data_IF_927399041946
#
_entry.id   IF_927399041946
#
_cell.length_a   1.000
_cell.length_b   1.000
_cell.length_c   1.000
_cell.angle_alpha   90.00
_cell.angle_beta   90.00
_cell.angle_gamma   90.00
#
_symmetry.space_group_name_H-M   'P 1'
#
loop_
_entity.id
_entity.type
_entity.pdbx_description
1 polymer ?
#
# COMPACT_ATOMS: atom_id res chain seq x y z
N UNK A 1 -19.83 53.06 -43.55
CA UNK A 1 -18.87 53.15 -44.25
C UNK A 1 -17.98 52.51 -43.32
N UNK A 2 -17.02 51.82 -43.67
CA UNK A 2 -15.93 50.94 -42.69
C UNK A 2 -15.26 51.83 -42.22
N UNK A 3 -14.66 51.26 -40.93
CA UNK A 3 -13.67 52.09 -40.34
C UNK A 3 -12.22 51.98 -40.75
N UNK A 4 -12.02 52.86 -41.63
CA UNK A 4 -10.81 53.11 -42.25
C UNK A 4 -9.51 53.56 -41.42
N UNK A 5 -9.81 53.66 -39.92
CA UNK A 5 -8.33 53.86 -39.82
C UNK A 5 -8.35 52.31 -39.43
N UNK A 6 -9.44 51.34 -38.68
CA UNK A 6 -8.74 50.00 -38.30
C UNK A 6 -8.41 49.10 -40.03
N UNK A 7 -8.75 49.78 -40.98
CA UNK A 7 -8.14 48.87 -41.94
C UNK A 7 -6.55 49.61 -41.85
N UNK A 8 -6.36 50.88 -41.68
CA UNK A 8 -5.01 51.39 -41.86
C UNK A 8 -3.91 50.66 -40.84
N UNK A 9 -4.43 50.65 -39.48
CA UNK A 9 -3.84 49.69 -38.95
C UNK A 9 -3.37 48.35 -38.89
N UNK A 10 -4.43 47.66 -39.51
CA UNK A 10 -4.22 46.39 -39.90
C UNK A 10 -2.79 46.25 -41.10
N UNK A 11 -2.58 47.82 -41.75
CA UNK A 11 -2.09 47.91 -43.04
C UNK A 11 -0.26 48.09 -42.45
N UNK A 12 -0.37 49.01 -41.41
CA UNK A 12 0.83 49.53 -41.55
C UNK A 12 1.57 48.97 -39.80
N UNK A 13 0.68 47.63 -39.47
CA UNK A 13 1.56 47.16 -38.68
C UNK A 13 1.16 45.53 -38.67
N UNK A 14 1.77 44.87 -39.70
CA UNK A 14 1.45 43.71 -39.96
C UNK A 14 2.39 42.52 -39.27
N UNK A 15 3.09 42.67 -38.10
CA UNK A 15 3.58 41.43 -37.47
C UNK A 15 2.37 40.81 -36.55
N UNK A 16 2.19 39.82 -35.95
CA UNK A 16 1.24 38.57 -35.79
C UNK A 16 0.49 39.47 -34.57
N UNK A 17 -0.74 39.89 -35.29
CA UNK A 17 -1.52 40.49 -33.86
C UNK A 17 -2.68 39.21 -33.61
N UNK A 18 -2.30 38.57 -32.41
CA UNK A 18 -4.18 38.69 -32.01
C UNK A 18 -4.17 38.34 -30.80
N UNK A 19 -3.87 39.54 -29.94
CA UNK A 19 -4.42 40.18 -28.34
C UNK A 19 -5.93 39.93 -28.78
N UNK A 20 -6.30 38.92 -29.44
CA UNK A 20 -8.14 39.00 -29.03
C UNK A 20 -8.62 38.48 -27.86
N UNK A 21 -8.66 39.64 -27.14
CA UNK A 21 -9.42 39.87 -25.78
C UNK A 21 -10.93 39.44 -26.10
N UNK A 22 -11.24 38.25 -25.05
CA UNK A 22 -12.49 38.02 -24.83
C UNK A 22 -12.78 38.43 -23.39
N UNK A 23 -13.94 39.60 -23.10
CA UNK A 23 -14.02 39.75 -21.71
C UNK A 23 -15.89 39.63 -21.84
N UNK A 24 -16.47 39.55 -20.92
CA UNK A 24 -17.87 39.63 -21.07
C UNK A 24 -18.08 40.15 -19.23
N UNK A 25 -19.39 40.55 -18.98
CA UNK A 25 -20.03 40.89 -18.07
C UNK A 25 -19.52 39.66 -16.33
N UNK A 26 -18.60 39.92 -15.66
CA UNK A 26 -18.44 39.06 -14.56
C UNK A 26 -17.30 38.17 -14.74
N UNK A 27 -16.45 38.78 -15.62
CA UNK A 27 -15.25 37.29 -15.78
C UNK A 27 -13.72 38.53 -16.06
N UNK A 28 -12.73 37.43 -15.63
CA UNK A 28 -11.34 38.49 -15.91
C UNK A 28 -10.98 38.16 -17.04
N UNK A 29 -9.88 39.04 -17.09
CA UNK A 29 -9.00 38.74 -18.81
C UNK A 29 -8.64 37.34 -19.25
N UNK A 30 -8.67 37.18 -19.97
CA UNK A 30 -7.50 35.89 -20.71
C UNK A 30 -6.92 36.41 -21.68
N UNK A 31 -5.33 36.65 -21.58
CA UNK A 31 -4.33 36.96 -22.46
C UNK A 31 -3.29 36.12 -22.36
N UNK A 32 -3.07 36.32 -23.86
CA UNK A 32 -2.61 35.21 -24.53
C UNK A 32 -1.35 36.12 -24.73
N UNK A 33 -0.41 35.87 -23.64
CA UNK A 33 0.65 36.18 -24.18
C UNK A 33 1.77 35.92 -25.27
N UNK A 34 2.19 36.72 -26.36
CA UNK A 34 3.18 36.06 -27.20
C UNK A 34 4.54 36.28 -26.78
N UNK A 35 4.99 34.84 -26.45
CA UNK A 35 6.66 35.63 -25.94
C UNK A 35 7.56 35.71 -26.73
N UNK A 36 8.27 35.97 -26.47
CA UNK A 36 9.78 36.53 -26.97
C UNK A 36 9.81 35.51 -28.32
N UNK A 37 9.46 34.07 -28.27
CA UNK A 37 10.09 32.82 -28.72
C UNK A 37 8.95 32.66 -30.47
N UNK A 38 9.86 32.73 -31.35
CA UNK A 38 9.16 32.69 -32.98
C UNK A 38 8.51 31.55 -33.14
N UNK A 39 7.34 30.90 -32.25
CA UNK A 39 6.38 30.02 -32.34
C UNK A 39 5.41 30.23 -31.75
N UNK A 40 4.10 30.01 -32.17
CA UNK A 40 2.76 30.38 -31.57
C UNK A 40 2.13 28.92 -30.95
N UNK A 41 1.84 29.47 -29.45
CA UNK A 41 1.07 28.45 -28.76
C UNK A 41 0.02 27.82 -29.06
N UNK A 42 0.01 26.56 -29.72
CA UNK A 42 -1.40 25.91 -30.22
C UNK A 42 -1.92 25.50 -28.59
N UNK A 43 -3.63 26.29 -28.19
CA UNK A 43 -4.64 26.04 -27.63
C UNK A 43 -5.57 25.46 -28.30
N UNK A 44 -5.17 24.46 -28.85
CA UNK A 44 -6.43 23.58 -29.41
C UNK A 44 -7.47 22.21 -28.46
N UNK A 45 -8.41 22.96 -28.34
CA UNK A 45 -9.17 22.75 -27.35
C UNK A 45 -10.09 21.39 -28.10
N UNK A 46 -10.14 20.47 -26.71
CA UNK A 46 -11.18 19.03 -27.16
C UNK A 46 -12.80 19.76 -27.87
N UNK A 47 -12.88 19.22 -29.10
CA UNK A 47 -14.24 19.56 -29.96
C UNK A 47 -15.50 19.00 -28.33
N UNK A 48 -14.86 18.21 -27.82
CA UNK A 48 -16.31 17.76 -26.70
C UNK A 48 -16.41 18.24 -25.61
N UNK A 49 -17.23 17.93 -24.47
CA UNK A 49 -17.11 18.76 -23.26
C UNK A 49 -16.20 17.31 -22.67
N UNK A 50 -15.55 17.48 -21.04
CA UNK A 50 -15.07 16.38 -20.66
C UNK A 50 -16.04 16.38 -19.02
N UNK A 51 -15.99 15.33 -18.42
CA UNK A 51 -16.09 14.99 -17.30
C UNK A 51 -15.83 16.19 -16.26
N UNK A 52 -16.97 15.89 -14.82
CA UNK A 52 -15.97 16.51 -13.54
C UNK A 52 -14.95 15.62 -13.85
N UNK A 53 -13.43 16.67 -13.31
CA UNK A 53 -12.34 15.92 -13.04
C UNK A 53 -11.38 15.72 -13.85
N UNK A 54 -11.92 16.01 -15.36
CA UNK A 54 -10.60 15.42 -16.26
C UNK A 54 -10.31 16.95 -17.11
N UNK A 55 -8.28 16.14 -17.01
CA UNK A 55 -7.73 17.44 -17.12
C UNK A 55 -7.26 17.12 -18.63
N UNK A 56 -6.70 18.46 -19.43
CA UNK A 56 -6.30 18.59 -20.99
C UNK A 56 -4.69 18.02 -20.83
N UNK A 57 -4.56 16.86 -21.57
CA UNK A 57 -3.48 16.62 -21.41
C UNK A 57 -2.97 16.76 -23.21
N UNK A 58 -1.94 17.24 -23.22
CA UNK A 58 -1.38 17.73 -24.87
C UNK A 58 -1.04 16.73 -25.72
N UNK A 59 -1.88 17.22 -27.11
CA UNK A 59 -2.01 16.30 -28.18
C UNK A 59 -0.23 16.43 -29.00
N UNK A 60 0.68 17.33 -28.65
CA UNK A 60 1.97 17.38 -28.98
C UNK A 60 2.18 18.28 -30.01
N UNK A 61 1.46 19.09 -30.18
CA UNK A 61 1.60 20.55 -31.13
C UNK A 61 1.27 20.17 -32.40
N UNK A 62 1.41 21.19 -33.18
CA UNK A 62 0.77 21.42 -34.43
C UNK A 62 -0.88 21.71 -34.36
N UNK A 63 -1.54 20.59 -35.62
CA UNK A 63 -3.08 20.62 -35.28
C UNK A 63 -3.54 19.82 -34.91
N UNK A 64 -3.05 18.83 -33.97
CA UNK A 64 -3.78 18.40 -33.00
C UNK A 64 -4.44 18.97 -31.55
N UNK A 65 -5.54 18.26 -31.61
CA UNK A 65 -6.44 19.24 -30.35
C UNK A 65 -5.74 18.11 -28.72
N UNK A 66 -5.43 18.74 -27.75
CA UNK A 66 -5.69 18.50 -26.58
C UNK A 66 -6.73 17.14 -26.17
N UNK A 67 -6.66 16.05 -25.48
CA UNK A 67 -7.92 15.17 -25.41
C UNK A 67 -8.03 15.45 -23.64
N UNK A 68 -9.18 15.23 -23.30
CA UNK A 68 -9.95 14.65 -21.77
C UNK A 68 -9.31 13.82 -21.34
N UNK A 69 -8.19 13.82 -20.56
CA UNK A 69 -7.76 12.82 -19.74
C UNK A 69 -8.56 12.25 -18.73
N UNK A 70 -9.25 11.24 -17.70
CA UNK A 70 -9.79 11.00 -17.00
C UNK A 70 -8.62 10.67 -16.20
N UNK A 71 -8.65 11.72 -14.79
CA UNK A 71 -7.36 11.41 -13.93
C UNK A 71 -8.05 10.74 -12.37
N UNK A 72 -9.22 10.05 -12.62
CA UNK A 72 -9.97 9.41 -11.70
C UNK A 72 -11.01 10.03 -11.09
N UNK A 73 -11.53 9.30 -9.60
CA UNK A 73 -12.75 9.78 -9.12
C UNK A 73 -12.84 11.08 -8.79
N UNK A 74 -13.33 12.25 -8.20
CA UNK A 74 -13.61 12.88 -7.20
C UNK A 74 -13.86 12.78 -5.75
N UNK A 75 -13.15 13.22 -4.53
CA UNK A 75 -13.65 13.28 -3.53
C UNK A 75 -12.47 12.51 -2.61
N UNK A 76 -11.22 12.57 -3.17
CA UNK A 76 -10.12 11.52 -2.56
C UNK A 76 -9.06 12.51 -2.40
N UNK A 77 -8.29 12.47 -1.13
CA UNK A 77 -7.34 13.28 -0.47
C UNK A 77 -5.94 13.60 -1.36
N UNK A 78 -5.75 12.87 -1.83
CA UNK A 78 -4.48 12.46 -3.01
C UNK A 78 -5.31 12.24 -4.46
N UNK A 79 -5.50 13.15 -5.42
CA UNK A 79 -6.48 12.96 -6.13
C UNK A 79 -5.57 11.55 -7.08
N UNK A 80 -6.01 10.71 -8.20
CA UNK A 80 -5.39 10.55 -9.00
C UNK A 80 -4.47 9.22 -8.84
N UNK A 81 -5.35 8.80 -7.77
CA UNK A 81 -4.33 7.14 -7.40
C UNK A 81 -5.48 6.02 -7.73
N UNK A 82 -6.73 5.77 -8.15
CA UNK A 82 -7.50 5.09 -8.54
C UNK A 82 -7.12 4.38 -9.31
N UNK A 83 -6.45 4.51 -10.07
CA UNK A 83 -5.72 3.28 -11.35
C UNK A 83 -4.40 2.19 -10.90
N UNK A 84 -4.14 1.59 -11.45
CA UNK A 84 -2.99 0.73 -11.63
C UNK A 84 -2.10 1.63 -11.61
N UNK A 85 -1.46 2.26 -10.48
CA UNK A 85 -0.04 2.93 -9.79
C UNK A 85 1.16 1.82 -9.66
N UNK A 86 1.72 1.98 -10.68
CA UNK A 86 3.27 1.26 -10.20
C UNK A 86 4.30 2.50 -9.73
N UNK A 87 4.59 2.01 -8.29
CA UNK A 87 5.42 2.76 -7.53
C UNK A 87 6.52 2.43 -7.65
N UNK A 88 7.23 3.39 -8.63
CA UNK A 88 9.04 3.12 -8.54
C UNK A 88 9.61 3.80 -7.29
N UNK A 89 9.96 3.10 -6.65
CA UNK A 89 10.69 3.49 -5.26
C UNK A 89 11.34 2.89 -4.47
N UNK A 90 12.52 2.99 -4.58
CA UNK A 90 13.46 1.70 -3.83
C UNK A 90 13.35 1.42 -2.33
N UNK A 91 12.52 0.46 -2.03
CA UNK A 91 12.03 0.18 -0.94
C UNK A 91 13.00 0.61 0.34
N UNK A 92 12.91 1.61 1.18
CA UNK A 92 13.98 1.76 2.27
C UNK A 92 13.65 1.19 3.71
N UNK A 93 12.43 0.14 3.64
CA UNK A 93 12.72 -0.80 4.64
C UNK A 93 13.48 -1.84 4.90
N UNK A 94 14.13 -1.88 6.58
CA UNK A 94 15.28 -2.49 7.27
C UNK A 94 14.47 -3.88 6.69
N UNK A 95 14.98 -5.07 6.87
CA UNK A 95 14.80 -6.86 7.23
C UNK A 95 13.90 -6.24 8.42
N UNK A 96 12.59 -6.93 8.23
CA UNK A 96 11.78 -7.28 9.38
C UNK A 96 12.84 -8.41 10.06
N UNK A 97 13.30 -8.26 11.38
CA UNK A 97 13.51 -9.17 12.10
C UNK A 97 12.48 -9.38 13.27
N UNK A 98 11.85 -10.42 13.64
CA UNK A 98 10.85 -10.48 14.45
C UNK A 98 11.67 -10.40 15.96
N UNK A 99 10.87 -10.03 16.90
CA UNK A 99 11.14 -9.79 18.07
C UNK A 99 10.84 -11.19 19.08
N UNK A 100 11.25 -11.27 20.04
CA UNK A 100 11.88 -11.67 21.08
C UNK A 100 10.94 -11.43 21.92
N UNK A 101 9.39 -12.21 22.57
CA UNK A 101 8.96 -12.12 23.92
C UNK A 101 9.13 -13.04 24.67
N UNK A 102 9.64 -12.28 25.83
CA UNK A 102 10.15 -13.32 27.37
C UNK A 102 9.41 -13.49 28.07
N UNK A 103 9.09 -15.32 28.09
CA UNK A 103 7.91 -15.58 29.50
C UNK A 103 8.74 -16.37 30.49
N UNK A 104 8.34 -15.83 31.83
CA UNK A 104 9.07 -16.49 32.95
C UNK A 104 8.12 -17.45 33.69
N UNK A 105 6.63 -17.12 33.18
CA UNK A 105 5.46 -18.20 34.27
C UNK A 105 5.84 -19.53 33.79
N UNK A 106 4.91 -20.48 34.18
CA UNK A 106 4.93 -22.13 33.81
C UNK A 106 3.54 -21.95 32.97
N UNK A 107 2.39 -20.80 32.53
CA UNK A 107 1.65 -21.39 31.76
C UNK A 107 1.62 -20.29 30.49
N UNK A 108 1.36 -20.43 29.47
CA UNK A 108 0.81 -18.95 28.30
C UNK A 108 0.06 -19.88 27.80
N UNK A 109 -0.83 -19.13 26.78
CA UNK A 109 -1.43 -19.03 26.15
C UNK A 109 -1.21 -18.45 24.24
N UNK A 110 -1.04 -18.68 23.92
CA UNK A 110 -0.99 -17.85 22.46
C UNK A 110 -1.68 -17.08 21.92
N UNK A 111 -0.94 -15.56 21.77
CA UNK A 111 -2.04 -14.54 21.20
C UNK A 111 -1.84 -14.42 19.95
N UNK A 112 -2.63 -13.41 19.05
CA UNK A 112 -2.34 -13.05 18.31
C UNK A 112 -1.08 -12.21 17.77
N UNK A 113 -0.49 -11.11 18.97
CA UNK A 113 0.71 -10.48 18.77
C UNK A 113 1.83 -11.85 19.10
N UNK A 114 2.09 -12.68 19.54
CA UNK A 114 2.52 -13.81 18.92
C UNK A 114 3.39 -14.17 17.20
N UNK A 115 2.37 -13.75 16.23
CA UNK A 115 2.74 -13.83 15.29
C UNK A 115 3.82 -13.29 14.71
N UNK A 116 4.87 -14.13 14.54
CA UNK A 116 6.31 -13.82 13.51
C UNK A 116 7.33 -13.29 14.62
N UNK A 117 6.83 -14.03 16.11
CA UNK A 117 8.09 -13.57 16.97
C UNK A 117 8.53 -15.08 17.52
N UNK A 118 9.46 -14.86 18.49
CA UNK A 118 10.06 -15.69 19.22
C UNK A 118 9.71 -15.84 20.70
N UNK A 119 8.87 -16.37 21.24
CA UNK A 119 8.15 -16.67 22.75
C UNK A 119 9.52 -18.09 23.28
N UNK A 120 10.53 -16.48 24.34
CA UNK A 120 11.59 -17.22 24.98
C UNK A 120 10.95 -17.66 26.25
N UNK A 121 11.24 -19.20 26.70
CA UNK A 121 10.85 -19.31 28.37
C UNK A 121 11.86 -19.48 28.83
N UNK A 122 12.13 -19.06 30.07
CA UNK A 122 12.86 -18.82 31.35
C UNK A 122 12.77 -19.71 32.50
N UNK A 123 11.65 -20.31 32.54
CA UNK A 123 11.09 -20.83 33.94
C UNK A 123 11.76 -22.26 33.40
N UNK A 124 12.45 -22.59 35.08
CA UNK A 124 13.30 -24.11 35.72
C UNK A 124 12.04 -25.20 35.90
N UNK A 125 11.00 -24.44 35.45
CA UNK A 125 9.67 -25.38 36.29
C UNK A 125 8.92 -25.97 34.88
N UNK A 126 8.49 -26.97 34.78
CA UNK A 126 7.49 -27.37 33.08
C UNK A 126 6.48 -26.57 33.04
N UNK A 127 6.16 -25.77 32.14
CA UNK A 127 6.04 -24.69 31.14
C UNK A 127 4.50 -25.36 29.98
N UNK A 128 3.55 -25.02 30.49
CA UNK A 128 2.41 -25.12 29.11
C UNK A 128 1.90 -24.26 28.53
N UNK A 129 2.18 -24.01 27.08
CA UNK A 129 2.14 -23.29 25.89
C UNK A 129 0.71 -23.81 25.18
N UNK A 130 -0.38 -23.10 25.44
CA UNK A 130 -1.69 -23.19 24.35
C UNK A 130 -1.30 -22.79 23.72
N UNK A 131 -1.80 -23.59 22.78
CA UNK A 131 -2.49 -22.87 21.15
C UNK A 131 -3.59 -22.33 21.11
N UNK A 132 -3.69 -21.73 20.37
CA UNK A 132 -5.20 -20.37 19.53
C UNK A 132 -5.70 -20.86 18.92
N UNK A 133 -7.28 -20.62 18.99
CA UNK A 133 -8.14 -21.06 17.92
C UNK A 133 -8.48 -19.57 16.65
N UNK A 134 -7.78 -18.79 17.27
CA UNK A 134 -8.61 -17.40 16.27
C UNK A 134 -6.68 -16.90 15.42
N UNK A 135 -6.23 -17.84 15.56
CA UNK A 135 -4.99 -17.42 14.90
C UNK A 135 -4.61 -17.49 13.22
N UNK A 136 -4.55 -16.56 12.55
CA UNK A 136 -4.58 -16.42 11.11
C UNK A 136 -4.10 -17.88 10.10
N UNK A 137 -4.27 -18.45 9.33
CA UNK A 137 -3.42 -18.80 8.35
C UNK A 137 -2.26 -18.26 8.12
N UNK A 138 -1.28 -19.12 8.30
CA UNK A 138 0.39 -18.01 8.12
C UNK A 138 1.01 -17.66 9.28
N UNK A 139 0.25 -17.52 10.24
CA UNK A 139 0.66 -17.10 11.66
C UNK A 139 1.84 -18.40 11.83
N UNK A 140 3.54 -17.76 11.85
CA UNK A 140 4.49 -18.32 12.45
C UNK A 140 5.15 -17.86 13.74
N UNK A 141 5.34 -18.52 14.95
CA UNK A 141 6.05 -18.54 16.16
C UNK A 141 6.86 -19.46 16.41
N UNK A 142 8.26 -18.89 16.85
CA UNK A 142 9.64 -19.61 17.59
C UNK A 142 9.08 -20.04 18.74
N UNK A 143 9.76 -21.30 19.25
CA UNK A 143 9.24 -21.77 21.03
C UNK A 143 10.47 -22.19 21.20
N UNK A 144 10.83 -20.85 22.22
CA UNK A 144 12.54 -21.18 22.80
C UNK A 144 12.47 -21.89 24.35
N UNK A 145 12.92 -22.61 24.55
CA UNK A 145 13.40 -23.19 25.59
C UNK A 145 15.07 -22.99 26.19
N UNK A 146 14.70 -21.70 27.10
CA UNK A 146 15.98 -21.21 28.05
C UNK A 146 16.05 -21.47 29.19
N UNK A 147 14.98 -22.10 30.21
CA UNK A 147 14.94 -22.63 31.28
C UNK A 147 15.33 -24.34 31.48
N UNK A 148 15.30 -24.70 32.77
CA UNK A 148 15.50 -26.16 32.33
C UNK A 148 13.87 -26.76 32.24
N UNK A 149 13.00 -25.89 32.60
CA UNK A 149 11.37 -26.45 32.74
C UNK A 149 11.23 -26.78 31.36
N UNK A 150 11.23 -27.67 30.74
CA UNK A 150 10.68 -28.21 29.46
C UNK A 150 9.25 -27.67 29.37
N UNK A 151 8.75 -27.11 28.22
CA UNK A 151 7.67 -26.73 27.14
C UNK A 151 6.78 -27.42 26.67
N UNK A 152 5.73 -27.86 26.87
CA UNK A 152 4.98 -28.66 26.45
C UNK A 152 3.70 -27.70 25.47
N UNK A 153 3.92 -27.94 24.50
CA UNK A 153 2.69 -27.24 23.28
C UNK A 153 0.94 -28.21 24.31
N UNK A 154 0.34 -27.59 24.63
CA UNK A 154 -1.01 -27.89 24.94
C UNK A 154 -2.38 -27.90 23.72
N UNK A 155 -2.62 -28.34 23.28
CA UNK A 155 -3.90 -28.04 22.31
C UNK A 155 -5.00 -27.46 22.89
N UNK A 156 -5.15 -26.25 22.84
CA UNK A 156 -6.02 -25.57 22.57
C UNK A 156 -8.11 -25.68 22.72
N UNK A 157 -9.01 -25.42 23.01
CA UNK A 157 -10.07 -25.38 22.56
C UNK A 157 -9.65 -25.19 20.72
N UNK A 158 -10.77 -26.15 20.30
CA UNK A 158 -10.83 -26.40 18.86
C UNK A 158 -9.70 -25.82 17.37
N UNK A 159 -8.23 -25.99 18.28
CA UNK A 159 -6.80 -26.09 18.01
C UNK A 159 -6.72 -27.82 17.48
N UNK A 160 -5.59 -27.97 16.43
CA UNK A 160 -5.25 -29.40 15.94
C UNK A 160 -3.89 -29.15 16.19
N UNK A 161 -3.09 -30.05 16.07
CA UNK A 161 -1.46 -30.12 16.08
C UNK A 161 -1.31 -31.59 15.30
N UNK A 162 -0.32 -31.06 14.24
CA UNK A 162 0.29 -32.06 13.64
C UNK A 162 1.66 -32.64 13.70
N UNK A 163 2.34 -33.21 14.22
CA UNK A 163 3.71 -33.07 14.14
C UNK A 163 4.12 -34.77 13.69
N UNK A 164 4.79 -35.20 12.67
CA UNK A 164 5.24 -36.56 11.96
C UNK A 164 5.56 -37.51 13.37
N UNK A 165 6.12 -37.22 14.38
CA UNK A 165 6.83 -37.71 15.21
C UNK A 165 5.93 -37.51 16.57
N UNK A 166 4.82 -37.23 16.48
CA UNK A 166 3.61 -37.10 17.97
C UNK A 166 4.58 -35.88 18.92
N UNK A 167 5.59 -35.31 18.54
CA UNK A 167 6.46 -34.18 19.82
C UNK A 167 5.37 -32.93 19.85
N UNK A 168 5.27 -33.33 21.02
CA UNK A 168 4.39 -32.19 21.97
C UNK A 168 5.12 -30.43 22.91
N UNK A 169 6.36 -31.21 23.05
CA UNK A 169 7.17 -30.46 24.14
C UNK A 169 8.31 -30.33 23.26
N UNK A 170 9.40 -29.35 23.64
CA UNK A 170 10.83 -29.25 23.86
C UNK A 170 11.48 -30.58 23.98
N UNK A 171 12.48 -31.15 23.25
CA UNK A 171 13.30 -32.14 23.55
C UNK A 171 14.36 -31.90 25.20
N UNK A 172 15.03 -30.35 25.32
CA UNK A 172 15.67 -29.91 26.48
C UNK A 172 16.05 -28.35 26.08
N UNK A 173 17.04 -28.48 27.35
CA UNK A 173 17.46 -26.75 27.22
C UNK A 173 18.47 -26.25 26.30
N UNK A 174 17.74 -25.75 25.71
CA UNK A 174 17.81 -24.69 24.14
C UNK A 174 17.41 -24.95 23.25
N UNK A 175 16.14 -26.09 23.19
CA UNK A 175 15.28 -26.61 22.26
C UNK A 175 14.63 -25.60 21.34
N UNK A 176 14.48 -25.36 20.13
CA UNK A 176 13.76 -24.52 19.30
C UNK A 176 12.21 -25.06 18.96
N UNK A 177 11.16 -25.06 18.63
CA UNK A 177 9.88 -25.36 18.02
C UNK A 177 9.90 -24.43 17.06
N UNK A 178 9.16 -24.62 16.39
CA UNK A 178 8.48 -23.72 14.78
C UNK A 178 6.90 -24.00 15.27
N UNK A 179 6.22 -23.41 15.32
CA UNK A 179 4.72 -23.84 15.48
C UNK A 179 4.12 -22.64 14.22
N UNK A 180 3.45 -23.23 13.26
CA UNK A 180 2.59 -22.61 11.92
C UNK A 180 1.29 -22.97 11.90
N UNK A 181 0.64 -22.44 11.30
CA UNK A 181 -1.10 -22.16 11.11
C UNK A 181 -0.79 -21.95 9.75
N UNK A 182 -1.00 -23.56 9.58
CA UNK A 182 -1.20 -24.15 8.42
C UNK A 182 -2.90 -23.50 7.16
N UNK A 183 -3.79 -24.01 8.16
CA UNK A 183 -5.40 -23.93 7.95
C UNK A 183 -5.81 -23.05 9.55
N UNK A 184 -7.22 -22.46 9.09
CA UNK A 184 -8.09 -21.73 9.94
C UNK A 184 -9.14 -22.00 10.25
N UNK A 185 -10.11 -23.23 9.33
CA UNK A 185 -11.30 -22.37 8.73
C UNK A 185 -12.11 -22.01 9.19
N UNK A 186 -12.64 -21.07 9.25
CA UNK A 186 -14.43 -20.39 10.23
C UNK A 186 -13.75 -19.15 11.30
N UNK A 187 -12.00 -19.33 11.26
CA UNK A 187 -11.75 -18.18 12.24
C UNK A 187 -11.61 -18.73 14.01
N UNK A 188 -11.82 -20.37 13.89
CA UNK A 188 -12.02 -20.72 15.21
C UNK A 188 -11.68 -22.31 15.13
N UNK A 189 -11.16 -22.55 14.30
CA UNK A 189 -10.57 -24.33 13.82
C UNK A 189 -9.26 -24.56 13.63
N UNK A 190 -8.08 -23.20 13.99
CA UNK A 190 -6.68 -23.32 13.44
C UNK A 190 -5.93 -24.77 13.97
N UNK A 191 -5.37 -25.45 12.77
CA UNK A 191 -4.45 -26.05 12.36
C UNK A 191 -2.85 -26.05 12.74
N UNK A 192 -2.09 -26.28 13.52
CA UNK A 192 -1.00 -25.82 13.68
C UNK A 192 -0.12 -27.18 13.00
N UNK A 193 1.29 -26.63 12.47
CA UNK A 193 2.03 -27.61 11.96
C UNK A 193 3.25 -27.22 13.31
N UNK A 194 3.60 -28.68 13.88
CA UNK A 194 4.75 -28.69 15.02
C UNK A 194 6.23 -28.99 14.22
N UNK A 195 7.12 -28.30 14.56
CA UNK A 195 8.07 -28.95 13.47
C UNK A 195 9.34 -28.55 14.83
N UNK A 196 10.58 -29.22 14.49
CA UNK A 196 12.07 -28.40 15.33
C UNK A 196 12.43 -29.64 16.80
N UNK A 197 12.88 -28.94 17.35
CA UNK A 197 13.69 -30.22 18.19
C UNK A 197 12.80 -30.57 19.24
N UNK A 198 11.78 -31.15 18.85
CA UNK A 198 10.49 -31.84 19.35
C UNK A 198 10.92 -33.50 20.50
N UNK A 199 10.54 -33.13 21.27
CA UNK A 199 9.76 -34.79 21.92
C UNK A 199 8.19 -35.10 22.64
#
# INVERSE_FOLDING_TARGET
MGDFNALLDCIQNPDPSPNKQFSGLGGGIITMQNPSAATDYNFNLPATSGNSGDVLTSGGGGSTAETWTSTGTLGHTLPYLDGSNTWSGTQTFGPVVGTISTQTGTSYTLAAADCGTTIRFTSNSPVTLTTLNSLPPGCSVAVEQVGSGQVTIAAGAGTTQHSPHNYTKTYGLYAILGLFVDLNTGGAAAEFIVSGDGA
#
